data_IF_199889244542
#
_entry.id   IF_199889244542
#
_cell.length_a   1.000
_cell.length_b   1.000
_cell.length_c   1.000
_cell.angle_alpha   90.00
_cell.angle_beta   90.00
_cell.angle_gamma   90.00
#
_symmetry.space_group_name_H-M   'P 1'
#
loop_
_entity.id
_entity.type
_entity.pdbx_description
1 polymer ?
#
# COMPACT_ATOMS: atom_id res chain seq x y z
N UNK A 1 10.14 5.46 13.04
CA UNK A 1 10.90 6.43 11.55
C UNK A 1 11.97 7.16 12.23
N UNK A 2 13.17 7.69 11.78
CA UNK A 2 13.71 8.43 11.87
C UNK A 2 13.68 9.35 10.70
N UNK A 3 13.89 10.52 12.09
CA UNK A 3 13.68 12.02 10.89
C UNK A 3 15.08 11.89 9.55
N UNK A 4 14.72 12.17 8.33
CA UNK A 4 15.74 12.81 6.99
C UNK A 4 17.40 13.16 7.66
N UNK A 5 16.94 14.25 8.71
CA UNK A 5 18.52 15.29 9.00
C UNK A 5 19.15 14.17 10.36
N UNK A 6 18.37 13.09 10.96
CA UNK A 6 19.52 12.35 11.83
C UNK A 6 19.52 11.22 10.85
N UNK A 7 19.73 10.87 9.97
CA UNK A 7 19.81 9.85 9.04
C UNK A 7 21.53 10.22 8.50
N UNK A 8 22.65 9.69 9.21
CA UNK A 8 23.56 10.42 8.30
C UNK A 8 24.57 8.73 7.57
N UNK A 9 25.70 9.00 7.17
CA UNK A 9 26.62 8.44 6.21
C UNK A 9 28.04 8.60 6.46
N UNK A 10 29.10 7.76 5.91
CA UNK A 10 30.42 8.21 5.85
C UNK A 10 30.66 8.81 4.85
N UNK A 11 29.93 8.70 3.64
CA UNK A 11 29.76 10.21 2.75
C UNK A 11 28.28 9.80 2.28
N UNK A 12 28.09 10.50 0.70
CA UNK A 12 26.61 10.74 0.31
C UNK A 12 26.03 9.32 -0.49
N UNK A 13 26.97 8.30 -0.76
CA UNK A 13 26.40 6.96 -1.52
C UNK A 13 26.24 6.58 0.05
N UNK A 14 26.87 6.21 1.07
CA UNK A 14 26.46 6.04 2.36
C UNK A 14 25.07 6.43 3.26
N UNK A 15 24.91 7.31 3.02
CA UNK A 15 23.51 8.22 3.56
C UNK A 15 22.22 7.97 3.16
N UNK A 16 22.82 7.96 1.42
CA UNK A 16 21.56 7.57 0.50
C UNK A 16 20.83 6.21 0.61
N UNK A 17 22.07 5.34 0.54
CA UNK A 17 21.29 3.55 1.15
C UNK A 17 20.66 3.70 2.57
N UNK A 18 21.09 4.22 3.43
CA UNK A 18 20.91 4.68 4.81
C UNK A 18 19.22 5.18 4.92
N UNK A 19 19.26 6.27 3.80
CA UNK A 19 17.66 7.21 3.47
C UNK A 19 16.76 5.86 3.09
N UNK A 20 17.35 4.86 1.86
CA UNK A 20 16.73 3.72 1.30
C UNK A 20 16.08 3.13 1.92
N UNK A 21 17.38 2.30 3.13
CA UNK A 21 16.86 1.53 3.89
C UNK A 21 15.66 1.88 5.21
N UNK A 22 15.28 3.70 5.44
CA UNK A 22 14.65 3.73 6.73
C UNK A 22 13.14 3.85 5.67
N UNK A 23 13.13 4.42 4.42
CA UNK A 23 12.33 4.44 3.54
C UNK A 23 11.28 3.41 3.48
N UNK A 24 12.41 2.08 2.84
CA UNK A 24 12.72 0.76 3.32
C UNK A 24 11.07 -0.25 4.35
N UNK A 25 11.42 0.61 5.46
CA UNK A 25 10.28 -0.01 6.07
C UNK A 25 9.17 0.85 6.09
N UNK A 26 8.72 1.80 5.85
CA UNK A 26 7.47 2.02 5.16
C UNK A 26 7.05 1.12 4.09
N UNK A 27 7.68 1.75 3.15
CA UNK A 27 7.34 0.60 1.61
C UNK A 27 6.67 -0.72 1.63
N UNK A 28 7.70 -1.42 2.58
CA UNK A 28 7.56 -3.24 2.80
C UNK A 28 6.36 -2.99 3.80
N UNK A 29 5.53 -2.11 4.51
CA UNK A 29 4.83 -2.73 5.89
C UNK A 29 3.81 -3.05 4.89
N UNK A 30 2.73 -3.64 5.25
CA UNK A 30 1.44 -4.08 5.14
C UNK A 30 0.61 -3.49 4.51
N UNK A 31 0.26 -2.54 5.42
CA UNK A 31 -0.43 -1.16 4.65
C UNK A 31 -0.05 -0.35 3.74
N UNK A 32 1.25 -0.45 3.08
CA UNK A 32 1.50 0.07 1.99
C UNK A 32 1.18 -1.15 0.87
N UNK A 33 1.82 -2.39 1.15
CA UNK A 33 1.63 -3.27 0.24
C UNK A 33 0.35 -3.87 0.02
N UNK A 34 -0.62 -3.60 0.91
CA UNK A 34 -2.01 -4.17 0.68
C UNK A 34 -2.43 -3.39 -0.77
N UNK A 35 -2.20 -1.68 -1.10
CA UNK A 35 -2.32 -1.23 -2.00
C UNK A 35 -1.01 -1.18 -3.03
N UNK A 36 -0.37 -1.75 -3.00
CA UNK A 36 0.75 -1.99 -4.19
C UNK A 36 1.08 -3.53 -3.99
N UNK A 37 0.21 -3.72 -4.78
CA UNK A 37 0.06 -5.32 -4.90
C UNK A 37 0.97 -5.74 -6.34
N UNK A 38 2.05 -6.36 -6.15
CA UNK A 38 2.82 -6.83 -8.15
C UNK A 38 1.67 -7.24 -8.67
N UNK A 39 0.78 -8.38 -8.72
CA UNK A 39 -0.14 -8.80 -9.48
C UNK A 39 -1.02 -8.87 -8.93
N UNK A 40 -2.98 -9.24 -9.40
CA UNK A 40 -3.57 -9.43 -9.08
C UNK A 40 -4.94 -8.20 -8.58
N UNK A 41 -5.09 -8.33 -7.22
CA UNK A 41 -5.97 -7.13 -6.34
C UNK A 41 -5.37 -7.16 -5.42
N UNK A 42 -5.95 -6.02 -4.20
CA UNK A 42 -5.76 -5.65 -3.27
C UNK A 42 -5.94 -6.41 -2.06
N UNK A 43 -5.02 -6.66 -1.00
CA UNK A 43 -4.75 -7.55 0.10
C UNK A 43 -5.32 -6.05 1.34
N UNK A 44 -5.29 -7.44 2.49
CA UNK A 44 -5.77 -6.63 4.01
C UNK A 44 -5.13 -7.41 4.89
N UNK A 45 -5.16 -6.52 5.94
CA UNK A 45 -5.07 -6.95 7.22
C UNK A 45 -3.44 -6.65 7.25
N UNK A 46 -2.14 -7.38 8.49
CA UNK A 46 -0.94 -7.52 8.58
C UNK A 46 -0.64 -9.07 7.56
N UNK A 47 -1.57 -9.58 7.74
CA UNK A 47 -1.20 -11.03 7.24
C UNK A 47 -1.62 -11.07 5.63
N UNK A 48 -2.07 -9.66 5.07
CA UNK A 48 -2.08 -9.48 3.80
C UNK A 48 -2.85 -10.58 2.95
N UNK A 49 -4.25 -11.26 3.56
CA UNK A 49 -5.37 -11.78 2.63
C UNK A 49 -5.56 -11.00 1.83
N UNK A 50 -6.11 -11.49 0.66
CA UNK A 50 -7.10 -11.26 -0.50
C UNK A 50 -8.61 -10.54 0.21
N UNK A 51 -8.55 -9.11 -0.65
CA UNK A 51 -9.53 -8.25 0.36
C UNK A 51 -10.73 -8.69 0.17
N UNK A 52 -11.66 -8.33 1.05
CA UNK A 52 -13.00 -9.10 1.35
C UNK A 52 -13.91 -7.88 1.21
N UNK A 53 -15.17 -8.12 0.46
CA UNK A 53 -14.96 -8.78 -0.82
C UNK A 53 -14.27 -9.01 -1.72
N UNK A 54 -13.95 -10.31 -2.22
CA UNK A 54 -13.09 -10.38 -3.57
C UNK A 54 -13.12 -9.17 -4.23
N UNK A 55 -11.61 -8.44 -4.67
CA UNK A 55 -11.45 -7.31 -5.41
C UNK A 55 -10.18 -7.38 -6.60
N UNK A 56 -10.34 -6.85 -7.60
CA UNK A 56 -9.18 -7.01 -8.71
C UNK A 56 -8.99 -5.98 -9.03
N UNK A 57 -7.63 -6.17 -9.44
CA UNK A 57 -7.06 -4.32 -10.04
C UNK A 57 -7.92 -3.40 -11.06
N UNK A 58 -8.63 -4.52 -11.74
CA UNK A 58 -8.96 -3.50 -13.04
C UNK A 58 -7.96 -2.80 -14.43
N UNK A 59 -8.89 -2.80 -15.11
CA UNK A 59 -7.34 -2.01 -16.46
C UNK A 59 -7.08 -0.37 -15.91
N UNK A 60 -7.78 0.13 -15.02
CA UNK A 60 -7.56 1.12 -14.72
C UNK A 60 -6.94 1.68 -13.19
N UNK A 61 -6.92 0.44 -12.22
CA UNK A 61 -6.41 0.14 -11.32
C UNK A 61 -7.65 0.95 -10.05
N UNK A 62 -8.61 0.50 -10.67
CA UNK A 62 -10.17 1.25 -9.96
C UNK A 62 -10.96 0.41 -9.18
N UNK A 63 -10.73 -1.52 -9.84
CA UNK A 63 -11.83 -2.50 -9.65
C UNK A 63 -12.01 -3.04 -10.80
N UNK A 64 -12.64 -4.40 -11.11
CA UNK A 64 -13.05 -4.73 -12.19
C UNK A 64 -14.18 -3.96 -12.91
N UNK A 65 -14.27 -4.59 -14.25
CA UNK A 65 -15.94 -3.72 -15.16
C UNK A 65 -17.08 -3.50 -14.28
N UNK A 66 -17.79 -2.73 -14.60
CA UNK A 66 -18.87 -2.44 -14.16
C UNK A 66 -19.13 -2.60 -11.81
N UNK A 67 -17.83 -2.51 -11.36
CA UNK A 67 -17.41 -2.27 -9.89
C UNK A 67 -16.40 -1.71 -9.73
N UNK A 68 -16.56 -0.57 -9.25
CA UNK A 68 -15.21 0.43 -9.33
C UNK A 68 -14.63 0.25 -7.44
N UNK A 69 -14.12 0.59 -7.10
CA UNK A 69 -13.70 0.48 -5.82
C UNK A 69 -14.25 1.60 -4.57
N UNK A 70 -14.78 2.28 -5.35
CA UNK A 70 -15.61 3.58 -5.04
C UNK A 70 -16.62 3.40 -4.67
N UNK A 71 -17.31 2.53 -4.98
CA UNK A 71 -18.82 1.72 -4.57
C UNK A 71 -19.13 1.82 -2.77
N UNK A 72 -17.49 1.11 -2.88
CA UNK A 72 -17.83 0.85 -1.36
C UNK A 72 -16.82 1.84 -0.23
N UNK A 73 -15.46 2.53 -1.03
CA UNK A 73 -14.71 3.07 -0.47
C UNK A 73 -14.65 4.72 -0.91
N UNK A 74 -14.57 5.51 0.33
CA UNK A 74 -14.88 7.08 0.67
C UNK A 74 -13.15 8.00 0.62
N UNK A 75 -13.25 9.33 0.85
CA UNK A 75 -12.30 9.82 1.27
C UNK A 75 -12.29 9.76 2.63
N UNK A 76 -12.70 9.53 3.67
CA UNK A 76 -12.66 9.09 4.91
C UNK A 76 -13.16 7.86 5.25
N UNK A 77 -12.92 7.17 6.75
CA UNK A 77 -12.90 6.02 7.05
C UNK A 77 -14.64 5.83 7.81
N UNK A 78 -15.27 4.36 7.27
CA UNK A 78 -16.39 4.82 7.67
C UNK A 78 -16.71 3.41 8.41
N UNK A 79 -17.45 3.57 9.48
CA UNK A 79 -17.22 2.50 10.43
C UNK A 79 -18.25 1.38 9.63
N UNK A 80 -18.08 -0.08 10.32
CA UNK A 80 -18.98 -0.90 10.25
C UNK A 80 -20.31 -0.72 11.00
N UNK A 81 -21.45 -1.19 10.53
CA UNK A 81 -22.54 -0.85 11.36
C UNK A 81 -23.09 -1.67 12.01
N UNK A 82 -22.34 -3.37 11.92
CA UNK A 82 -22.66 -4.35 12.86
C UNK A 82 -21.58 -4.90 13.65
N UNK A 83 -20.55 -4.59 13.54
CA UNK A 83 -19.14 -5.56 13.83
C UNK A 83 -18.01 -3.84 14.05
N UNK A 84 -17.20 -4.33 14.80
CA UNK A 84 -15.53 -3.79 14.78
C UNK A 84 -14.79 -3.57 13.80
N UNK A 85 -14.84 -2.27 12.92
CA UNK A 85 -13.85 -2.53 11.86
C UNK A 85 -14.74 -1.00 11.34
N UNK A 86 -13.77 -0.75 10.36
CA UNK A 86 -14.14 0.29 8.59
C UNK A 86 -13.95 0.12 8.19
N UNK A 87 -14.53 0.32 6.58
CA UNK A 87 -14.22 0.60 5.67
C UNK A 87 -13.21 1.55 5.26
N UNK A 88 -11.75 1.26 5.11
CA UNK A 88 -11.02 2.59 5.17
C UNK A 88 -10.84 3.54 3.55
N UNK A 89 -10.98 5.02 4.14
CA UNK A 89 -11.37 6.10 3.09
C UNK A 89 -9.96 6.64 2.77
N UNK A 90 -9.53 7.06 1.22
CA UNK A 90 -8.55 8.06 0.98
C UNK A 90 -9.11 8.83 -0.23
N UNK A 91 -8.38 9.51 -0.49
CA UNK A 91 -9.00 10.47 -2.04
C UNK A 91 -7.50 10.87 -2.98
N UNK A 92 -7.37 9.96 -3.99
CA UNK A 92 -8.23 9.04 -4.92
C UNK A 92 -8.06 8.00 -4.19
N UNK A 93 -8.64 7.12 -4.10
CA UNK A 93 -8.95 5.75 -3.77
C UNK A 93 -8.47 4.94 -5.35
N UNK A 94 -7.71 4.09 -5.00
CA UNK A 94 -7.39 3.30 -6.21
C UNK A 94 -6.08 2.71 -5.89
N UNK A 95 -5.94 1.49 -6.73
CA UNK A 95 -4.37 0.51 -6.78
C UNK A 95 -3.45 1.45 -7.53
N UNK A 96 -2.38 1.57 -6.62
CA UNK A 96 -0.96 2.27 -7.48
C UNK A 96 -0.67 1.30 -8.38
N UNK A 97 -0.39 1.93 -9.38
CA UNK A 97 0.05 1.59 -10.54
C UNK A 97 0.68 -0.65 -10.96
N UNK A 98 0.74 -1.25 -11.53
CA UNK A 98 1.67 -2.32 -11.23
C UNK A 98 3.30 -2.15 -11.08
N UNK A 99 3.77 -0.77 -11.89
CA UNK A 99 5.26 -0.88 -11.85
C UNK A 99 5.32 -0.28 -10.33
N UNK A 100 4.49 0.03 -9.54
CA UNK A 100 4.85 0.07 -8.16
C UNK A 100 4.56 -0.75 -7.07
N UNK A 101 4.08 -2.23 -7.66
CA UNK A 101 4.05 -3.04 -7.06
C UNK A 101 5.33 -3.83 -6.20
N UNK A 102 5.59 -3.57 -5.22
CA UNK A 102 6.75 -3.91 -3.91
C UNK A 102 6.59 -5.22 -3.45
N UNK A 103 5.33 -5.79 -3.18
CA UNK A 103 5.68 -7.23 -2.37
C UNK A 103 6.48 -7.95 -3.07
N UNK A 104 7.46 -8.99 -2.50
CA UNK A 104 8.32 -9.51 -2.57
C UNK A 104 10.24 -9.15 -3.06
N UNK A 105 9.83 -8.10 -3.14
CA UNK A 105 11.29 -7.33 -3.49
C UNK A 105 12.10 -7.23 -2.66
N UNK A 106 13.49 -7.65 -2.65
CA UNK A 106 13.94 -6.83 -1.64
C UNK A 106 14.45 -5.69 -1.21
N UNK A 107 14.90 -4.64 -0.45
CA UNK A 107 15.93 -3.69 -0.11
C UNK A 107 17.34 -3.37 -0.55
N UNK A 108 17.86 -4.49 -0.28
CA UNK A 108 19.06 -4.73 -1.37
C UNK A 108 19.10 -5.23 -2.86
N UNK A 109 20.50 -4.90 -3.68
CA UNK A 109 20.51 -5.36 -4.65
C UNK A 109 21.01 -6.39 -4.93
#
# INVERSE_FOLDING_TARGET
>A
LQAPEAITGADDTARSVALFQEMGKVITHPRCLNCHPVTGGPTQGDDMHPHSPPMVRGVADFGPDGLSCTTCHGAENVAYSVETGSIPGHSPWQLAHESMGWAGHSLAN
#
